data_IF_501535233512
#
_entry.id   IF_501535233512
#
_cell.length_a   1.000
_cell.length_b   1.000
_cell.length_c   1.000
_cell.angle_alpha   90.00
_cell.angle_beta   90.00
_cell.angle_gamma   90.00
#
_symmetry.space_group_name_H-M   'P 1'
#
loop_
_entity.id
_entity.type
_entity.pdbx_description
1 polymer ?
#
# COMPACT_ATOMS: atom_id res chain seq x y z
N UNK A 1 6.26 -42.39 16.36
CA UNK A 1 5.46 -43.11 16.55
C UNK A 1 5.33 -42.58 18.05
N UNK A 2 4.01 -41.70 18.37
CA UNK A 2 2.64 -41.56 18.37
C UNK A 2 1.97 -40.67 18.37
N UNK A 3 1.49 -40.26 17.36
CA UNK A 3 0.12 -39.50 17.26
C UNK A 3 -1.40 -39.70 17.94
N UNK A 4 -1.40 -38.42 19.16
CA UNK A 4 -2.70 -38.89 20.11
C UNK A 4 -3.16 -37.63 20.28
N UNK A 5 -3.92 -37.06 19.97
CA UNK A 5 -5.38 -36.58 20.98
C UNK A 5 -5.77 -35.12 20.56
N UNK A 6 -5.90 -34.74 19.26
CA UNK A 6 -6.66 -34.13 18.73
C UNK A 6 -8.65 -34.89 18.40
N UNK A 7 -9.45 -34.72 19.62
CA UNK A 7 -10.51 -35.22 19.36
C UNK A 7 -11.46 -33.92 18.31
N UNK A 8 -11.81 -34.61 17.79
CA UNK A 8 -13.14 -33.89 16.51
C UNK A 8 -13.95 -32.64 17.16
N UNK A 9 -12.99 -31.19 16.99
CA UNK A 9 -14.01 -29.96 17.42
C UNK A 9 -15.53 -29.78 16.93
N UNK A 10 -15.97 -29.56 18.04
CA UNK A 10 -17.62 -29.49 18.01
C UNK A 10 -17.79 -28.05 17.22
N UNK A 11 -18.08 -28.49 15.59
CA UNK A 11 -18.75 -27.64 14.68
C UNK A 11 -19.56 -26.74 15.20
N UNK A 12 -19.83 -25.36 15.46
CA UNK A 12 -20.96 -24.45 16.07
C UNK A 12 -22.19 -24.42 14.94
N UNK A 13 -23.37 -24.38 15.50
CA UNK A 13 -25.08 -24.55 14.60
C UNK A 13 -24.65 -24.39 13.26
N UNK A 14 -24.26 -22.68 12.99
CA UNK A 14 -24.04 -22.54 11.70
C UNK A 14 -22.94 -22.94 10.51
N UNK A 15 -22.09 -23.53 11.16
CA UNK A 15 -20.59 -24.29 10.42
C UNK A 15 -21.77 -25.67 10.05
N UNK A 16 -22.17 -26.21 10.89
CA UNK A 16 -22.95 -27.51 10.70
C UNK A 16 -24.19 -27.09 9.40
N UNK A 17 -25.23 -26.16 9.53
CA UNK A 17 -25.76 -25.62 8.68
C UNK A 17 -25.21 -25.81 6.97
N UNK A 18 -23.91 -25.07 7.22
CA UNK A 18 -23.42 -24.30 5.99
C UNK A 18 -22.76 -26.18 5.09
N UNK A 19 -22.29 -26.98 6.06
CA UNK A 19 -21.42 -27.84 5.51
C UNK A 19 -22.75 -28.94 5.01
N UNK A 20 -23.91 -28.95 5.92
CA UNK A 20 -24.67 -29.91 4.94
C UNK A 20 -25.62 -29.62 3.21
N UNK A 21 -25.25 -28.59 3.19
CA UNK A 21 -25.51 -28.00 1.66
C UNK A 21 -24.90 -27.21 0.92
N UNK A 22 -24.87 -28.39 0.01
CA UNK A 22 -23.40 -28.05 -0.90
C UNK A 22 -23.81 -27.31 -2.12
N UNK A 23 -25.01 -26.56 -2.63
CA UNK A 23 -25.06 -25.20 -3.12
C UNK A 23 -24.47 -24.09 -2.56
N UNK A 24 -24.35 -24.06 -0.70
CA UNK A 24 -24.36 -23.10 -0.45
C UNK A 24 -22.40 -23.19 -0.22
N UNK A 25 -21.97 -24.17 0.53
CA UNK A 25 -20.72 -24.74 0.28
C UNK A 25 -19.90 -24.25 -1.07
N UNK A 26 -20.31 -24.22 -2.05
CA UNK A 26 -20.12 -24.25 -3.77
C UNK A 26 -20.64 -22.16 -4.06
N UNK A 27 -20.84 -21.87 -3.33
CA UNK A 27 -21.17 -20.33 -2.81
C UNK A 27 -20.27 -19.52 -2.54
N UNK A 28 -20.08 -20.06 -1.52
CA UNK A 28 -19.41 -19.80 -0.28
C UNK A 28 -17.42 -19.81 -0.78
N UNK A 29 -17.79 -21.19 -1.20
CA UNK A 29 -15.68 -21.53 -1.94
C UNK A 29 -16.12 -20.39 -3.12
N UNK A 30 -17.07 -19.98 -3.92
CA UNK A 30 -16.95 -19.09 -5.37
C UNK A 30 -16.67 -18.19 -5.11
N UNK A 31 -17.58 -17.06 -3.61
CA UNK A 31 -17.00 -15.90 -2.83
C UNK A 31 -15.84 -15.81 -2.63
N UNK A 32 -14.81 -17.26 -1.83
CA UNK A 32 -13.80 -17.18 -1.14
C UNK A 32 -12.13 -17.99 -1.77
N UNK A 33 -12.59 -18.04 -3.06
CA UNK A 33 -11.66 -18.96 -3.78
C UNK A 33 -11.05 -18.20 -5.26
N UNK A 34 -10.27 -16.84 -4.81
CA UNK A 34 -9.51 -16.20 -5.71
C UNK A 34 -8.55 -16.83 -5.39
N UNK A 35 -7.76 -17.99 -5.62
CA UNK A 35 -6.48 -18.51 -4.99
C UNK A 35 -5.35 -17.67 -5.65
N UNK A 36 -4.76 -16.99 -4.96
CA UNK A 36 -3.62 -15.67 -5.35
C UNK A 36 -4.43 -14.31 -5.56
N UNK A 37 -4.58 -13.44 -4.92
CA UNK A 37 -5.12 -12.00 -4.70
C UNK A 37 -3.73 -11.22 -5.14
N UNK A 38 -2.44 -11.78 -4.95
CA UNK A 38 -1.04 -11.48 -5.22
C UNK A 38 -1.22 -11.02 -6.88
N UNK A 39 -1.19 -12.27 -7.72
CA UNK A 39 -0.95 -12.39 -9.03
C UNK A 39 -1.59 -11.39 -9.69
N UNK A 40 -3.03 -11.75 -9.15
CA UNK A 40 -4.42 -10.86 -9.88
C UNK A 40 -3.75 -8.98 -10.04
N UNK A 41 -3.12 -9.03 -8.21
CA UNK A 41 -3.21 -7.48 -8.14
C UNK A 41 -1.30 -7.33 -9.11
N UNK A 42 -0.80 -7.83 -8.75
CA UNK A 42 0.49 -7.83 -9.89
C UNK A 42 0.03 -7.26 -11.45
N UNK A 43 -0.33 -8.52 -12.29
CA UNK A 43 -1.33 -8.38 -13.56
C UNK A 43 -2.02 -6.87 -13.52
N UNK A 44 -2.84 -6.72 -13.06
CA UNK A 44 -3.64 -5.67 -12.76
C UNK A 44 -2.90 -4.40 -12.84
N UNK A 45 -2.11 -4.17 -12.27
CA UNK A 45 -0.74 -3.04 -12.10
C UNK A 45 0.15 -3.43 -13.14
N UNK A 46 0.37 -4.36 -13.68
CA UNK A 46 1.34 -4.28 -15.38
C UNK A 46 0.26 -3.80 -16.07
N UNK A 47 -0.90 -4.27 -15.88
CA UNK A 47 -2.01 -3.78 -17.18
C UNK A 47 -2.07 -2.27 -17.31
N UNK A 48 -2.23 -1.13 -16.12
CA UNK A 48 -2.27 -0.33 -15.51
C UNK A 48 -0.99 0.71 -16.68
N UNK A 49 -0.01 0.28 -16.69
CA UNK A 49 2.10 0.20 -16.29
C UNK A 49 1.65 0.49 -18.43
N UNK A 50 1.47 -0.44 -18.28
CA UNK A 50 1.54 -1.14 -20.14
C UNK A 50 1.12 -0.01 -21.16
N UNK A 51 -0.27 0.34 -20.27
CA UNK A 51 -1.35 0.70 -20.97
C UNK A 51 -1.40 2.59 -21.24
N UNK A 52 -0.93 2.72 -19.84
CA UNK A 52 0.16 4.33 -19.61
C UNK A 52 1.35 4.39 -20.84
N UNK A 53 2.00 3.11 -20.70
CA UNK A 53 3.36 3.26 -21.87
C UNK A 53 2.87 3.43 -23.59
N UNK A 54 1.74 2.95 -23.74
CA UNK A 54 1.40 2.77 -25.00
C UNK A 54 0.62 3.93 -25.14
N UNK A 55 -0.20 4.42 -24.63
CA UNK A 55 -0.44 5.90 -24.43
C UNK A 55 -0.06 6.78 -24.65
N UNK A 56 1.67 6.96 -24.03
CA UNK A 56 2.81 7.51 -24.27
C UNK A 56 2.98 7.82 -25.56
N UNK A 57 3.37 6.62 -25.62
CA UNK A 57 4.30 6.12 -26.88
C UNK A 57 3.54 6.75 -28.18
N UNK A 58 1.63 6.12 -28.00
CA UNK A 58 1.18 6.45 -29.06
C UNK A 58 0.90 8.18 -29.10
N UNK A 59 1.19 9.44 -28.30
CA UNK A 59 1.32 10.70 -28.61
C UNK A 59 2.16 11.25 -28.96
N UNK A 60 3.44 10.52 -28.33
CA UNK A 60 4.45 11.04 -28.37
C UNK A 60 5.58 10.75 -29.23
N UNK A 61 5.02 9.35 -30.07
CA UNK A 61 6.02 8.26 -31.14
C UNK A 61 7.59 8.14 -30.36
N UNK A 62 7.66 8.30 -29.53
CA UNK A 62 9.14 7.48 -28.35
C UNK A 62 8.52 6.33 -27.23
N UNK A 63 9.28 5.55 -27.06
CA UNK A 63 9.22 4.97 -26.35
C UNK A 63 9.45 5.26 -24.67
N UNK A 64 8.81 6.21 -23.65
CA UNK A 64 9.26 6.65 -22.76
C UNK A 64 7.35 6.22 -22.06
N UNK A 65 7.86 6.63 -20.80
CA UNK A 65 6.93 6.89 -19.72
C UNK A 65 6.73 7.82 -18.69
N UNK A 66 5.98 8.66 -18.90
CA UNK A 66 5.81 9.62 -17.78
C UNK A 66 6.13 9.67 -16.47
N UNK A 67 5.82 8.15 -16.19
CA UNK A 67 6.56 7.80 -14.53
C UNK A 67 7.80 7.77 -14.58
N UNK A 68 8.19 7.17 -15.18
CA UNK A 68 9.98 7.11 -15.52
C UNK A 68 10.73 8.63 -15.36
N UNK A 69 10.32 9.36 -16.68
CA UNK A 69 10.49 10.56 -17.21
C UNK A 69 10.30 11.59 -15.96
N UNK A 70 9.35 11.49 -15.34
CA UNK A 70 8.74 12.14 -13.30
C UNK A 70 9.93 11.95 -12.70
N UNK A 71 10.29 10.92 -11.76
CA UNK A 71 10.87 10.41 -11.41
C UNK A 71 12.70 10.96 -11.85
N UNK A 72 13.04 10.33 -13.05
CA UNK A 72 14.64 10.83 -13.35
C UNK A 72 14.53 12.86 -13.40
N UNK A 73 13.66 13.22 -14.02
CA UNK A 73 13.44 15.15 -13.71
C UNK A 73 14.01 15.57 -11.92
N UNK A 74 12.86 14.94 -11.17
CA UNK A 74 13.08 15.29 -10.06
C UNK A 74 13.93 14.59 -8.87
N UNK A 75 14.38 13.43 -9.35
CA UNK A 75 15.60 12.94 -8.41
C UNK A 75 16.68 12.74 -8.90
N UNK A 76 16.64 12.43 -10.51
CA UNK A 76 18.31 12.20 -10.97
C UNK A 76 18.73 13.39 -11.84
N UNK A 77 18.11 14.44 -11.51
CA UNK A 77 18.45 15.16 -13.03
C UNK A 77 17.67 16.88 -12.97
N UNK A 78 17.28 17.22 -11.05
CA UNK A 78 16.78 18.19 -11.12
C UNK A 78 17.18 19.65 -11.40
N UNK A 79 16.70 20.39 -12.46
CA UNK A 79 16.58 21.48 -13.09
C UNK A 79 17.11 22.11 -12.03
N UNK A 80 18.14 23.06 -12.45
CA UNK A 80 18.89 24.81 -11.57
C UNK A 80 17.29 25.20 -11.47
N UNK A 81 16.17 24.50 -11.13
CA UNK A 81 14.66 26.25 -10.98
C UNK A 81 14.91 26.29 -9.31
N UNK A 82 15.74 26.82 -8.46
CA UNK A 82 15.24 27.09 -7.36
C UNK A 82 15.41 28.72 -6.77
N UNK A 83 14.14 29.02 -7.68
CA UNK A 83 14.04 30.73 -8.11
C UNK A 83 13.69 31.13 -6.79
N UNK A 84 13.12 30.95 -6.03
CA UNK A 84 12.57 31.19 -4.66
C UNK A 84 13.30 30.56 -3.54
N UNK A 85 14.61 29.21 -3.40
CA UNK A 85 14.72 28.45 -2.70
C UNK A 85 14.34 26.94 -2.05
N UNK A 86 14.34 26.90 -0.88
CA UNK A 86 14.03 25.37 -0.50
C UNK A 86 12.86 25.30 0.66
N UNK A 87 12.10 24.89 0.67
CA UNK A 87 11.20 24.94 2.38
C UNK A 87 12.09 24.20 3.09
N UNK A 88 11.40 24.51 4.58
CA UNK A 88 12.04 24.38 5.56
C UNK A 88 11.50 22.71 6.13
N UNK A 89 11.86 22.00 7.10
CA UNK A 89 11.51 20.75 7.49
C UNK A 89 9.79 20.34 7.97
N UNK A 90 9.86 21.48 8.24
CA UNK A 90 8.00 21.58 9.28
C UNK A 90 6.91 22.10 7.82
N UNK A 91 7.64 22.50 6.18
CA UNK A 91 6.99 22.19 5.64
C UNK A 91 6.04 20.65 5.18
N UNK A 92 7.27 19.42 5.28
CA UNK A 92 6.74 18.03 4.86
C UNK A 92 5.56 18.05 6.22
N UNK A 93 5.79 18.15 7.63
CA UNK A 93 4.59 17.73 8.36
C UNK A 93 3.30 18.67 8.15
N UNK A 94 3.23 19.54 7.80
CA UNK A 94 2.24 20.28 7.17
C UNK A 94 1.61 19.72 5.74
N UNK A 95 2.45 19.06 4.73
CA UNK A 95 1.51 18.41 4.08
C UNK A 95 1.20 16.93 3.96
N UNK A 96 2.13 16.34 5.13
CA UNK A 96 1.27 15.08 5.70
C UNK A 96 0.39 15.44 6.09
N UNK A 97 0.02 16.00 7.06
CA UNK A 97 -1.00 16.50 7.92
C UNK A 97 -2.30 16.53 6.69
N UNK A 98 -1.94 17.56 5.74
CA UNK A 98 -2.83 17.77 4.95
C UNK A 98 -3.43 16.58 4.14
N UNK A 99 -2.25 16.03 3.40
CA UNK A 99 -2.36 14.46 2.43
C UNK A 99 -3.48 13.38 2.93
N UNK A 100 -2.86 13.43 4.76
CA UNK A 100 -3.31 12.23 5.71
C UNK A 100 -3.64 12.02 6.61
N UNK A 101 -4.59 13.56 6.49
CA UNK A 101 -5.26 14.28 8.07
C UNK A 101 -5.10 13.32 8.99
N UNK A 102 -6.10 12.76 10.00
CA UNK A 102 -6.12 11.90 11.01
C UNK A 102 -5.12 10.95 10.81
N UNK A 103 -5.37 10.42 9.63
CA UNK A 103 -4.39 8.80 9.36
C UNK A 103 -3.06 9.12 9.83
N UNK A 104 -2.57 10.78 9.26
CA UNK A 104 -1.57 11.22 9.77
C UNK A 104 -0.98 11.12 11.41
N UNK A 105 -1.49 11.80 12.31
CA UNK A 105 -1.84 11.52 13.54
C UNK A 105 -1.50 9.90 14.01
N UNK A 106 -2.58 9.39 13.89
CA UNK A 106 -2.46 7.99 14.32
C UNK A 106 -1.29 7.00 13.91
N UNK A 107 -0.87 7.28 12.56
CA UNK A 107 0.56 7.27 12.51
C UNK A 107 1.66 7.37 13.35
N UNK A 108 2.10 8.74 13.82
CA UNK A 108 2.68 9.45 14.51
C UNK A 108 2.72 8.98 16.04
N UNK A 109 1.43 8.29 16.40
CA UNK A 109 1.07 7.94 17.76
C UNK A 109 1.83 5.85 17.32
N UNK A 110 1.61 5.19 16.02
CA UNK A 110 2.23 4.21 16.18
C UNK A 110 3.51 3.66 16.95
N UNK A 111 4.30 4.67 17.16
CA UNK A 111 5.59 4.12 18.29
C UNK A 111 5.42 3.61 19.43
N UNK A 112 4.71 4.87 19.91
CA UNK A 112 4.18 4.89 21.42
C UNK A 112 3.33 4.09 21.62
N UNK A 113 2.63 3.52 21.02
CA UNK A 113 1.15 2.22 20.78
C UNK A 113 1.87 0.62 20.91
N UNK A 114 3.15 0.95 19.81
CA UNK A 114 4.14 -0.28 20.04
C UNK A 114 4.44 -1.39 20.87
N UNK A 115 5.14 -0.69 22.25
CA UNK A 115 5.14 -1.74 23.62
C UNK A 115 4.07 -2.06 24.16
N UNK A 116 3.00 -1.65 23.99
CA UNK A 116 1.31 -2.46 24.19
C UNK A 116 0.93 -3.01 23.53
N UNK A 117 0.94 -3.30 21.97
CA UNK A 117 0.07 -4.09 20.72
C UNK A 117 0.96 -5.12 20.81
N UNK A 118 2.54 -5.49 21.10
CA UNK A 118 3.97 -5.88 20.44
C UNK A 118 3.57 -7.23 20.20
N UNK A 119 3.22 -8.30 20.99
CA UNK A 119 2.57 -9.70 20.99
C UNK A 119 1.58 -10.06 19.80
N UNK A 120 0.48 -9.06 19.56
CA UNK A 120 -1.07 -9.64 18.51
C UNK A 120 -1.05 -9.16 17.72
N UNK A 121 -0.91 -7.80 17.35
CA UNK A 121 -0.70 -6.12 16.09
C UNK A 121 0.27 -6.23 15.34
N UNK A 122 1.00 -6.54 16.00
CA UNK A 122 2.06 -5.24 15.19
C UNK A 122 2.14 -5.59 13.79
N UNK A 123 2.42 -6.98 12.98
CA UNK A 123 2.32 -7.36 11.91
C UNK A 123 1.84 -6.51 10.60
N UNK A 124 0.47 -6.70 11.17
CA UNK A 124 -0.88 -6.18 10.51
C UNK A 124 -0.35 -4.46 10.62
N UNK A 125 -0.46 -3.87 11.75
CA UNK A 125 -0.19 -2.67 11.98
C UNK A 125 0.74 -1.41 11.35
N UNK A 126 1.96 -2.60 11.17
CA UNK A 126 3.03 -1.98 10.22
C UNK A 126 2.58 -2.12 8.57
N UNK A 127 2.25 -3.10 8.17
CA UNK A 127 1.52 -3.04 6.67
C UNK A 127 0.56 -1.54 6.33
N UNK A 128 0.01 -1.23 7.21
CA UNK A 128 -1.09 0.18 7.15
C UNK A 128 -0.84 0.83 7.65
N UNK A 129 0.61 0.91 8.59
CA UNK A 129 1.12 2.39 8.78
C UNK A 129 2.26 2.86 7.86
N UNK A 130 3.01 1.80 7.37
CA UNK A 130 4.10 1.80 6.20
C UNK A 130 3.84 2.63 5.32
N UNK A 131 3.11 2.63 4.62
CA UNK A 131 3.12 4.00 3.24
C UNK A 131 2.78 5.03 3.54
N UNK A 132 2.84 5.59 4.90
CA UNK A 132 2.81 6.71 5.41
C UNK A 132 4.40 7.24 5.43
N UNK A 133 5.12 6.09 6.28
CA UNK A 133 6.22 6.39 6.35
C UNK A 133 7.09 6.57 5.45
N UNK A 134 6.72 5.48 4.36
CA UNK A 134 7.51 5.56 3.12
C UNK A 134 7.63 6.92 2.14
N UNK A 135 6.15 6.89 2.56
CA UNK A 135 5.79 8.53 1.87
C UNK A 135 6.77 9.70 2.64
N UNK A 136 6.76 10.05 3.74
CA UNK A 136 7.62 11.14 4.25
C UNK A 136 8.76 11.02 4.15
N UNK A 137 9.22 9.52 4.78
CA UNK A 137 10.86 9.46 3.96
C UNK A 137 11.20 10.18 2.76
N UNK A 138 10.25 9.40 1.55
CA UNK A 138 9.95 9.75 0.40
C UNK A 138 10.50 11.31 -0.40
N UNK A 139 9.47 11.86 0.43
CA UNK A 139 9.21 13.16 0.23
C UNK A 139 10.54 13.97 1.16
N UNK A 140 11.14 14.17 2.11
CA UNK A 140 11.82 14.34 2.84
C UNK A 140 13.17 14.28 2.03
N UNK A 141 13.97 13.84 1.50
CA UNK A 141 14.53 13.45 0.86
C UNK A 141 15.03 14.41 -0.76
N UNK A 142 13.75 14.82 -1.18
CA UNK A 142 13.93 15.68 -1.88
C UNK A 142 13.41 17.39 -1.41
N UNK A 143 14.38 17.91 -1.61
CA UNK A 143 14.23 19.54 -0.98
C UNK A 143 13.27 20.29 -1.82
N UNK A 144 12.21 20.48 -1.24
CA UNK A 144 10.99 21.19 -1.81
C UNK A 144 11.13 22.47 -2.06
N UNK A 145 10.97 22.94 -3.70
CA UNK A 145 11.65 24.24 -3.96
C UNK A 145 10.00 24.94 -3.79
N UNK A 146 10.00 26.28 -3.32
CA UNK A 146 9.30 27.21 -3.21
C UNK A 146 8.61 27.60 -4.44
N UNK A 147 7.38 27.12 -4.78
CA UNK A 147 6.37 27.64 -5.71
C UNK A 147 6.17 29.18 -5.13
N UNK A 148 6.28 30.76 -4.98
CA UNK A 148 5.57 31.56 -4.93
C UNK A 148 4.51 32.22 -5.91
#
# INVERSE_FOLDING_TARGET
MDAAGAGPRLLSPHERYVQHHPRLRRGLQLLGATPLPHLQIWISNMGVQGLSVFADHYCYKIWTSSVFNLLKYNVMGGGQSHLYGTEGPLFYFRNAFNNFNFCFILALLFPAILPIAWKRYVPHLFIVVSPMYIWLAFMSLQAHKEER
#
